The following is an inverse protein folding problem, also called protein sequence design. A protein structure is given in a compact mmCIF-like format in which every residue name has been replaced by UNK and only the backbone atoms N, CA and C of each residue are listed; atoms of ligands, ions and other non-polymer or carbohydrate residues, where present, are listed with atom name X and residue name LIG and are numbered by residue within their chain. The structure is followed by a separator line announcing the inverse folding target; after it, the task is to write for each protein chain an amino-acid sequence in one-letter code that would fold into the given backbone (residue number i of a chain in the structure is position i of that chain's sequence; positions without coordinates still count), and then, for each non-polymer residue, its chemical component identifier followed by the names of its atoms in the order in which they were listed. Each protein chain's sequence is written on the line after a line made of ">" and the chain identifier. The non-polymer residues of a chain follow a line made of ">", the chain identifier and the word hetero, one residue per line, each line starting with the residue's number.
data_IF_391115356976
#
_entry.id   IF_391115356976
#
_cell.length_a   1.000
_cell.length_b   1.000
_cell.length_c   1.000
_cell.angle_alpha   90.00
_cell.angle_beta   90.00
_cell.angle_gamma   90.00
#
_symmetry.space_group_name_H-M   'P 1'
#
loop_
_entity.id
_entity.type
_entity.pdbx_description
1 polymer ?
#
# COMPACT_ATOMS: atom_id res chain seq x y z
N UNK A 1 -12.86 4.87 -3.74
CA UNK A 1 -12.36 5.13 -2.07
C UNK A 1 -13.44 4.13 -1.96
N UNK A 2 -12.97 3.08 -0.98
CA UNK A 2 -13.98 1.87 -0.42
C UNK A 2 -14.25 2.39 1.63
N UNK A 3 -14.44 3.42 1.93
CA UNK A 3 -14.70 3.81 2.75
C UNK A 3 -14.07 3.57 4.24
N UNK A 4 -13.23 2.19 4.15
CA UNK A 4 -12.81 1.25 5.66
C UNK A 4 -12.17 2.28 6.29
N UNK A 5 -11.43 3.24 6.03
CA UNK A 5 -10.22 3.79 6.42
C UNK A 5 -10.93 4.39 7.78
N UNK A 6 -12.06 4.89 7.69
CA UNK A 6 -13.01 5.88 8.07
C UNK A 6 -13.66 4.81 9.65
N UNK A 7 -13.54 3.78 9.02
CA UNK A 7 -14.43 2.75 9.91
C UNK A 7 -14.00 1.36 10.87
N UNK A 8 -13.20 0.79 10.06
CA UNK A 8 -13.18 -0.72 10.16
C UNK A 8 -11.79 -0.58 10.22
N UNK A 9 -10.53 -0.02 9.66
CA UNK A 9 -9.25 0.18 9.58
C UNK A 9 -8.72 0.64 10.93
N UNK A 10 -7.80 0.44 11.59
CA UNK A 10 -7.31 0.94 12.93
C UNK A 10 -6.27 1.72 12.35
N UNK A 11 -6.51 3.11 12.55
CA UNK A 11 -5.45 3.90 12.03
C UNK A 11 -4.07 3.93 13.32
N UNK A 12 -4.47 3.71 13.90
CA UNK A 12 -3.23 3.39 14.89
C UNK A 12 -2.02 2.24 15.05
N UNK A 13 -2.50 1.43 14.05
CA UNK A 13 -1.40 0.13 13.73
C UNK A 13 -0.55 0.80 12.52
N UNK A 14 -0.85 1.56 11.93
CA UNK A 14 0.44 2.50 11.02
C UNK A 14 1.93 2.81 11.85
N UNK A 15 1.05 3.33 13.38
CA UNK A 15 2.54 3.73 13.73
C UNK A 15 3.04 2.35 13.92
N UNK A 16 2.53 1.32 14.67
CA UNK A 16 3.48 -0.37 14.94
C UNK A 16 4.08 -0.54 14.01
N UNK A 17 3.64 -0.79 12.65
CA UNK A 17 3.81 -1.18 11.05
C UNK A 17 4.95 -0.26 10.64
N UNK A 18 5.45 1.35 11.19
CA UNK A 18 6.33 1.93 10.18
C UNK A 18 7.18 2.29 11.84
N UNK A 19 7.36 1.87 12.38
CA UNK A 19 8.12 2.73 13.96
C UNK A 19 8.78 3.71 13.47
N UNK A 20 10.06 3.78 13.45
CA UNK A 20 10.92 4.82 13.81
C UNK A 20 10.26 5.88 12.44
N UNK A 21 10.11 5.55 11.06
CA UNK A 21 9.14 6.54 10.14
C UNK A 21 7.98 6.84 10.06
N UNK A 22 7.18 6.56 11.31
CA UNK A 22 5.57 6.82 11.42
C UNK A 22 4.96 8.64 11.22
N UNK A 23 6.17 9.32 11.87
CA UNK A 23 5.77 10.76 11.46
C UNK A 23 5.80 11.15 9.91
N UNK A 24 6.83 10.27 8.97
CA UNK A 24 7.23 10.50 7.56
C UNK A 24 6.12 10.18 6.90
N UNK A 25 5.93 9.24 7.37
CA UNK A 25 4.63 8.59 6.70
C UNK A 25 3.16 8.85 7.13
N UNK A 26 2.72 9.20 8.30
CA UNK A 26 1.62 10.28 8.73
C UNK A 26 1.99 11.48 7.50
N UNK A 27 2.73 12.30 7.38
CA UNK A 27 2.84 13.53 6.76
C UNK A 27 2.34 13.28 5.59
N UNK A 28 2.55 11.95 4.84
CA UNK A 28 3.01 11.76 3.46
C UNK A 28 1.42 10.94 3.21
N UNK A 29 0.77 10.38 3.85
CA UNK A 29 -0.64 9.94 4.02
C UNK A 29 -1.81 11.56 4.26
N UNK A 30 -1.29 12.82 4.73
CA UNK A 30 -1.96 13.93 4.90
C UNK A 30 -2.03 14.83 3.33
N UNK A 31 -0.48 14.62 2.83
CA UNK A 31 -0.35 15.39 1.46
C UNK A 31 -1.29 14.32 0.34
N UNK A 32 -1.51 13.21 0.08
CA UNK A 32 -2.16 12.61 0.00
C UNK A 32 -3.61 12.51 0.21
N UNK A 33 -4.29 12.92 1.17
CA UNK A 33 -5.41 12.82 1.63
C UNK A 33 -6.11 14.42 1.17
N UNK A 34 -5.46 15.35 1.28
CA UNK A 34 -5.43 17.20 1.00
C UNK A 34 -5.12 17.27 -0.46
N UNK A 35 -4.48 16.35 -1.21
CA UNK A 35 -4.52 15.92 -2.93
C UNK A 35 -3.31 16.88 -3.06
N UNK A 36 -2.13 17.30 -2.30
CA UNK A 36 -1.26 18.00 -2.25
C UNK A 36 -0.10 17.45 -2.45
N UNK A 37 0.09 15.77 -2.19
CA UNK A 37 1.04 15.27 -2.49
C UNK A 37 1.81 15.15 -3.98
N UNK A 38 2.90 15.08 -4.07
CA UNK A 38 3.35 14.61 -5.63
C UNK A 38 2.89 14.05 -6.64
N UNK A 39 2.88 14.03 -7.77
CA UNK A 39 2.29 13.28 -8.59
C UNK A 39 3.08 12.06 -8.95
N UNK A 40 3.96 11.88 -8.53
CA UNK A 40 5.26 10.78 -8.81
C UNK A 40 4.83 9.85 -7.09
N UNK A 41 4.10 10.15 -6.19
CA UNK A 41 3.88 9.52 -4.96
C UNK A 41 2.54 8.68 -5.24
N UNK A 42 1.89 9.08 -6.37
CA UNK A 42 0.72 7.98 -6.84
C UNK A 42 0.70 7.01 -8.62
N UNK A 43 1.97 7.54 -8.60
CA UNK A 43 2.35 6.75 -10.32
C UNK A 43 2.51 5.69 -9.98
N UNK A 44 2.31 3.86 -10.11
CA UNK A 44 2.97 3.28 -9.98
C UNK A 44 4.17 2.66 -10.42
N UNK A 45 4.89 3.53 -11.50
CA UNK A 45 6.37 3.45 -12.10
C UNK A 45 6.82 4.00 -11.97
N UNK A 46 6.93 4.75 -10.99
CA UNK A 46 7.51 5.73 -10.13
C UNK A 46 8.31 5.23 -8.94
N UNK A 47 9.23 5.22 -8.58
CA UNK A 47 10.44 4.86 -7.27
C UNK A 47 9.63 5.51 -6.26
N UNK A 48 9.06 5.86 -6.09
CA UNK A 48 8.46 7.39 -5.27
C UNK A 48 7.09 6.46 -5.01
N UNK A 49 6.20 5.75 -5.85
CA UNK A 49 4.97 4.71 -5.10
C UNK A 49 4.70 4.14 -4.00
N UNK A 50 4.00 5.18 -3.31
CA UNK A 50 3.58 5.18 -1.77
C UNK A 50 2.15 4.20 -1.43
N UNK A 51 0.96 4.22 -2.60
CA UNK A 51 0.22 4.24 -2.31
C UNK A 51 -0.40 3.09 -3.09
N UNK A 52 -0.83 1.93 -3.00
CA UNK A 52 -1.28 0.50 -3.83
C UNK A 52 -2.06 1.12 -4.14
N UNK A 53 -2.58 1.21 -5.44
CA UNK A 53 -4.23 1.35 -5.72
C UNK A 53 -5.21 -0.38 -5.67
N UNK A 54 -6.10 -0.21 -5.67
CA UNK A 54 -6.86 -1.19 -5.59
C UNK A 54 -7.21 -2.06 -7.17
N UNK A 55 -7.17 -1.48 -8.21
CA UNK A 55 -7.24 -1.97 -9.23
C UNK A 55 -5.57 -3.00 -9.65
N UNK A 56 -4.59 -2.56 -9.54
CA UNK A 56 -3.34 -2.72 -9.63
C UNK A 56 -3.19 -4.22 -8.98
N UNK A 57 -3.40 -4.00 -7.36
CA UNK A 57 -3.33 -4.96 -6.61
C UNK A 57 -4.21 -6.19 -6.95
N UNK A 58 -5.26 -6.16 -7.26
CA UNK A 58 -6.25 -7.06 -7.66
C UNK A 58 -5.87 -7.83 -9.15
N UNK A 59 -5.22 -7.33 -9.74
CA UNK A 59 -5.07 -7.74 -10.95
C UNK A 59 -3.88 -8.45 -10.36
N UNK A 60 -2.85 -8.21 -10.06
CA UNK A 60 -1.48 -9.26 -9.16
C UNK A 60 -2.49 -10.55 -8.04
N UNK A 61 -3.39 -10.18 -7.55
CA UNK A 61 -3.71 -11.21 -6.46
C UNK A 61 -3.94 -12.13 -7.37
N UNK A 62 -5.20 -11.96 -9.07
CA UNK A 62 -5.76 -13.05 -9.30
C UNK A 62 -4.67 -12.89 -10.21
N UNK A 63 -3.47 -12.63 -10.91
CA UNK A 63 -2.47 -13.59 -11.37
C UNK A 63 -1.47 -14.55 -10.35
N UNK A 64 -1.98 -14.46 -9.00
CA UNK A 64 -1.31 -15.25 -8.34
C UNK A 64 -2.27 -16.75 -7.63
N UNK A 65 -3.73 -16.35 -8.54
CA UNK A 65 -3.97 -17.19 -8.32
C UNK A 65 -4.54 -18.55 -9.59
N UNK A 66 -4.36 -17.66 -10.97
CA UNK A 66 -4.03 -18.38 -11.82
C UNK A 66 -2.87 -19.15 -12.19
N UNK A 67 -1.92 -19.79 -11.25
CA UNK A 67 -0.99 -20.57 -11.06
C UNK A 67 -1.75 -21.92 -11.96
N UNK A 68 0.01 -22.37 -12.65
CA UNK A 68 -0.62 -23.70 -13.55
C UNK A 68 -0.86 -24.89 -12.20
N UNK A 69 -1.68 -26.07 -12.79
CA UNK A 69 -1.92 -26.98 -11.77
C UNK A 69 -0.56 -27.83 -11.07
N UNK A 70 -0.67 -27.72 -9.86
CA UNK A 70 0.17 -28.27 -9.03
C UNK A 70 1.07 -27.39 -8.44
N UNK A 71 0.77 -26.24 -8.79
CA UNK A 71 1.75 -24.49 -7.71
C UNK A 71 0.92 -24.36 -7.17
N UNK A 72 1.44 -24.24 -5.71
CA UNK A 72 0.46 -23.76 -4.51
C UNK A 72 1.57 -22.56 -3.83
N UNK A 73 0.79 -21.62 -3.85
CA UNK A 73 1.19 -20.01 -3.41
C UNK A 73 0.09 -19.95 -2.23
N UNK A 74 1.24 -19.92 -1.00
CA UNK A 74 0.51 -20.32 0.42
C UNK A 74 0.47 -18.88 0.59
N UNK A 75 1.68 -17.64 0.48
CA UNK A 75 1.76 -16.08 0.93
C UNK A 75 2.18 -15.22 -0.43
N UNK A 76 1.62 -14.31 -0.03
CA UNK A 76 2.24 -13.15 -0.84
C UNK A 76 2.58 -11.77 0.05
N UNK A 77 3.18 -11.19 -0.22
CA UNK A 77 3.58 -10.04 0.30
C UNK A 77 3.66 -9.01 -1.09
N UNK A 78 2.50 -7.72 -1.17
CA UNK A 78 3.05 -6.55 -1.47
C UNK A 78 3.27 -5.57 -1.27
N UNK A 79 4.29 -4.71 -1.90
CA UNK A 79 4.59 -3.54 -0.98
C UNK A 79 5.27 -2.32 -2.54
N UNK A 80 4.98 -1.14 -2.36
CA UNK A 80 5.49 -0.63 -2.66
C UNK A 80 6.64 0.63 -2.40
N UNK A 81 6.94 0.54 -3.67
CA UNK A 81 8.66 1.13 -3.38
C UNK A 81 9.10 2.20 -2.58
N UNK A 82 7.60 3.15 -2.25
CA UNK A 82 7.26 4.09 -1.49
C UNK A 82 7.32 4.34 0.09
N UNK A 83 6.67 3.08 0.20
CA UNK A 83 6.32 2.44 1.30
C UNK A 83 7.75 2.29 2.56
N UNK A 84 7.44 2.71 4.02
CA UNK A 84 8.39 2.52 4.79
C UNK A 84 8.20 2.15 5.77
N UNK A 85 7.55 0.90 5.86
CA UNK A 85 7.14 -0.05 6.65
C UNK A 85 8.30 -0.87 7.43
N UNK A 86 7.70 -1.81 8.13
CA UNK A 86 9.74 -2.13 9.32
C UNK A 86 8.21 -3.57 9.59
N UNK A 87 8.61 -4.53 8.68
CA UNK A 87 8.29 -5.38 9.18
C UNK A 87 9.11 -6.69 9.78
#
# INVERSE_FOLDING_TARGET
>A
MTGLVGTIVNQEAIVGITGQNAEVTGARYAEILSGQAPPEVLDKDSIAYFGLDADSLTDQVVHAINQPWGVSIAEVTVRASGERYVL
#
